data_IF_100729630180
#
_entry.id   IF_100729630180
#
_cell.length_a   1.000
_cell.length_b   1.000
_cell.length_c   1.000
_cell.angle_alpha   90.00
_cell.angle_beta   90.00
_cell.angle_gamma   90.00
#
_symmetry.space_group_name_H-M   'P 1'
#
loop_
_entity.id
_entity.type
_entity.pdbx_description
1 polymer ?
#
# COMPACT_ATOMS: atom_id res chain seq x y z
N UNK A 1 -16.81 -16.44 -1.43
CA UNK A 1 -17.19 -15.27 -1.66
C UNK A 1 -17.92 -14.55 -0.27
N UNK A 2 -17.57 -13.43 0.06
CA UNK A 2 -18.56 -12.55 0.84
C UNK A 2 -19.20 -11.10 0.09
N UNK A 3 -20.05 -10.80 0.96
CA UNK A 3 -20.75 -9.18 0.63
C UNK A 3 -20.42 -8.31 1.91
N UNK A 4 -20.49 -6.60 1.38
CA UNK A 4 -19.92 -5.94 2.30
C UNK A 4 -20.41 -6.18 3.81
N UNK A 5 -21.48 -6.38 3.81
CA UNK A 5 -22.29 -6.76 5.65
C UNK A 5 -21.41 -8.33 5.76
N UNK A 6 -21.05 -8.88 5.48
CA UNK A 6 -20.53 -10.49 5.77
C UNK A 6 -19.03 -10.07 6.09
N UNK A 7 -18.16 -9.30 5.43
CA UNK A 7 -16.93 -8.75 5.56
C UNK A 7 -17.02 -8.19 6.90
N UNK A 8 -18.22 -7.08 6.88
CA UNK A 8 -18.05 -5.91 8.15
C UNK A 8 -17.95 -7.04 9.39
N UNK A 9 -19.42 -8.05 9.13
CA UNK A 9 -19.32 -8.66 10.67
C UNK A 9 -17.84 -9.42 10.83
N UNK A 10 -16.92 -10.28 9.70
CA UNK A 10 -15.90 -10.81 10.39
C UNK A 10 -14.63 -10.18 10.67
N UNK A 11 -15.14 -9.12 10.13
CA UNK A 11 -13.56 -7.85 10.16
C UNK A 11 -13.94 -7.05 11.68
N UNK A 12 -15.37 -7.06 12.12
CA UNK A 12 -15.67 -6.24 13.33
C UNK A 12 -15.44 -4.56 12.68
N UNK A 13 -16.33 -4.71 11.72
CA UNK A 13 -16.27 -3.10 11.33
C UNK A 13 -17.44 -2.37 10.59
N UNK A 14 -17.52 -1.61 10.19
CA UNK A 14 -18.59 -0.83 9.44
C UNK A 14 -18.68 -1.47 7.85
N UNK A 15 -19.70 -1.51 7.55
CA UNK A 15 -20.09 -1.68 6.09
C UNK A 15 -19.66 -0.74 5.16
N UNK A 16 -19.39 0.71 5.71
CA UNK A 16 -18.66 1.79 5.08
C UNK A 16 -17.68 1.80 4.63
N UNK A 17 -16.94 1.21 6.08
CA UNK A 17 -15.34 0.86 6.00
C UNK A 17 -15.04 -0.04 4.95
N UNK A 18 -15.42 -1.27 4.97
CA UNK A 18 -15.16 -2.38 3.95
C UNK A 18 -15.53 -2.07 2.65
N UNK A 19 -16.47 -1.20 1.83
CA UNK A 19 -16.79 -0.36 0.97
C UNK A 19 -15.72 0.80 0.54
N UNK A 20 -15.40 0.93 1.55
CA UNK A 20 -14.26 2.04 1.25
C UNK A 20 -13.00 1.28 0.88
N UNK A 21 -12.42 0.51 1.55
CA UNK A 21 -11.17 -0.59 1.44
C UNK A 21 -11.53 -1.30 -0.36
N UNK A 22 -12.87 -1.84 -0.51
CA UNK A 22 -13.01 -1.84 -1.90
C UNK A 22 -12.31 -1.16 -2.86
N UNK A 23 -13.36 0.36 -3.00
CA UNK A 23 -13.14 1.27 -3.40
C UNK A 23 -11.60 1.41 -3.71
N UNK A 24 -11.22 1.81 -3.10
CA UNK A 24 -9.53 2.32 -2.49
C UNK A 24 -8.34 1.51 -3.31
N UNK A 25 -8.73 0.19 -3.71
CA UNK A 25 -8.37 -1.07 -4.16
C UNK A 25 -7.41 -1.70 -2.97
N UNK A 26 -7.16 -1.68 -1.84
CA UNK A 26 -6.82 -2.04 -0.52
C UNK A 26 -6.81 -3.54 -0.81
N UNK A 27 -8.23 -4.05 -1.03
CA UNK A 27 -8.36 -5.69 -1.35
C UNK A 27 -8.60 -5.73 -2.42
N UNK A 28 -7.25 -6.64 -3.14
CA UNK A 28 -7.09 -6.49 -4.85
C UNK A 28 -7.79 -7.31 -5.76
N UNK A 29 -8.91 -8.15 -4.43
CA UNK A 29 -9.60 -8.92 -5.68
C UNK A 29 -11.28 -9.23 -4.75
N UNK A 30 -11.58 -7.72 -4.54
CA UNK A 30 -12.98 -7.55 -4.25
C UNK A 30 -13.53 -6.75 -5.99
N UNK A 31 -13.84 -7.24 -6.21
CA UNK A 31 -14.98 -6.67 -7.60
C UNK A 31 -16.60 -6.35 -7.59
N UNK A 32 -16.91 -6.00 -8.21
CA UNK A 32 -18.38 -5.57 -8.38
C UNK A 32 -18.86 -6.82 -9.40
N UNK A 33 -20.18 -7.16 -8.71
CA UNK A 33 -21.18 -8.17 -9.51
C UNK A 33 -22.24 -7.27 -10.46
N UNK A 34 -22.75 -7.91 -11.07
CA UNK A 34 -23.90 -7.25 -12.37
C UNK A 34 -24.36 -6.35 -11.64
N UNK A 35 -25.06 -6.09 -10.20
CA UNK A 35 -26.07 -5.45 -9.20
C UNK A 35 -24.45 -4.36 -9.17
N UNK A 36 -23.64 -4.30 -9.10
CA UNK A 36 -22.71 -3.27 -8.79
C UNK A 36 -22.61 -3.44 -7.30
N UNK A 37 -22.49 -4.49 -6.48
CA UNK A 37 -22.51 -4.75 -5.42
C UNK A 37 -20.76 -5.60 -4.82
N UNK A 38 -20.61 -4.79 -3.94
CA UNK A 38 -18.70 -5.55 -3.97
C UNK A 38 -18.95 -6.80 -3.57
N UNK A 39 -18.08 -7.78 -4.21
CA UNK A 39 -17.88 -9.14 -4.15
C UNK A 39 -16.30 -9.78 -3.35
N UNK A 40 -16.42 -10.14 -2.31
CA UNK A 40 -14.90 -9.90 -1.38
C UNK A 40 -14.97 -11.33 -1.83
N UNK A 41 -13.44 -12.03 -1.58
CA UNK A 41 -13.00 -13.57 -1.63
C UNK A 41 -13.23 -13.94 -0.20
N UNK A 42 -13.45 -15.04 0.34
CA UNK A 42 -13.91 -15.32 1.61
C UNK A 42 -12.60 -15.22 2.56
N UNK A 43 -11.44 -15.54 1.91
CA UNK A 43 -10.24 -15.74 2.42
C UNK A 43 -9.74 -14.56 3.14
N UNK A 44 -10.00 -13.40 2.18
CA UNK A 44 -9.49 -12.14 2.64
C UNK A 44 -9.54 -11.47 3.85
N UNK A 45 -8.58 -11.21 4.32
CA UNK A 45 -8.58 -10.78 5.40
C UNK A 45 -8.80 -9.03 5.88
N UNK A 46 -8.97 -8.22 6.75
CA UNK A 46 -8.70 -7.24 6.71
C UNK A 46 -7.48 -6.13 6.81
N UNK A 47 -7.30 -5.47 5.90
CA UNK A 47 -5.99 -5.18 6.18
C UNK A 47 -5.49 -4.20 7.62
N UNK A 48 -4.38 -4.58 7.74
CA UNK A 48 -3.85 -4.22 9.52
C UNK A 48 -3.46 -3.05 9.31
N UNK A 49 -3.40 -2.45 8.42
CA UNK A 49 -2.96 -0.78 8.11
C UNK A 49 -3.74 0.13 6.82
N UNK A 50 -3.68 1.28 7.14
CA UNK A 50 -4.53 2.06 6.28
C UNK A 50 -3.81 1.99 4.99
N UNK A 51 -4.82 2.66 3.81
CA UNK A 51 -3.51 2.38 2.13
C UNK A 51 -2.56 3.17 2.29
N UNK A 52 -3.03 4.57 2.72
CA UNK A 52 -1.55 5.08 3.03
C UNK A 52 0.11 4.54 3.79
N UNK A 53 -0.63 3.93 4.71
CA UNK A 53 0.71 3.13 5.21
C UNK A 53 1.12 1.73 4.49
N UNK A 54 0.27 1.34 3.76
CA UNK A 54 0.46 -0.11 2.68
C UNK A 54 1.07 0.77 1.77
N UNK A 55 0.82 1.89 1.19
CA UNK A 55 1.91 2.54 -0.33
C UNK A 55 3.14 2.87 0.68
N UNK A 56 3.09 3.39 1.88
CA UNK A 56 4.46 3.58 2.29
C UNK A 56 5.41 2.62 2.46
N UNK A 57 5.48 1.62 2.97
CA UNK A 57 6.01 0.45 3.03
C UNK A 57 6.61 -0.17 1.87
N UNK A 58 5.48 -0.11 0.78
CA UNK A 58 6.15 -0.51 -0.58
C UNK A 58 6.89 0.47 -1.27
N UNK A 59 7.06 2.09 -1.01
CA UNK A 59 7.43 3.45 -0.81
C UNK A 59 8.94 3.01 -0.21
N UNK A 60 9.09 2.13 0.72
CA UNK A 60 10.56 1.65 1.43
C UNK A 60 11.56 0.95 0.72
N UNK A 61 10.51 -0.07 0.19
CA UNK A 61 11.48 -0.77 -0.68
C UNK A 61 11.96 -0.42 -2.08
N UNK A 62 11.55 1.18 -2.34
CA UNK A 62 11.97 1.30 -3.56
C UNK A 62 13.00 2.52 -3.12
N UNK A 63 12.59 2.97 -1.96
CA UNK A 63 13.63 3.72 -0.94
C UNK A 63 15.51 2.78 -0.59
N UNK A 64 15.36 1.83 -0.37
CA UNK A 64 16.36 1.12 -0.06
C UNK A 64 16.92 0.36 -0.98
N UNK A 65 16.24 -0.17 -2.18
CA UNK A 65 17.21 -0.19 -3.40
C UNK A 65 17.66 1.32 -4.28
N UNK A 66 17.30 2.12 -3.75
CA UNK A 66 17.66 3.66 -4.09
C UNK A 66 19.23 3.69 -3.04
N UNK A 67 19.61 3.04 -2.28
CA UNK A 67 20.68 3.16 -1.12
C UNK A 67 20.09 3.82 0.59
N UNK A 68 19.08 4.33 0.41
CA UNK A 68 18.49 4.39 1.96
C UNK A 68 19.03 3.05 2.52
N UNK A 69 19.61 3.52 4.15
CA UNK A 69 20.13 2.45 5.03
C UNK A 69 19.10 2.36 5.69
N UNK A 70 18.80 0.99 5.91
CA UNK A 70 17.57 0.36 6.77
C UNK A 70 17.78 1.10 8.18
N UNK A 71 18.61 0.74 9.01
CA UNK A 71 19.09 0.99 10.36
C UNK A 71 19.07 2.24 10.92
N UNK A 72 18.73 3.23 9.61
CA UNK A 72 18.53 5.02 9.65
C UNK A 72 16.73 5.41 9.60
N UNK A 73 16.20 4.30 9.25
CA UNK A 73 15.05 4.93 9.19
C UNK A 73 13.89 4.63 9.73
N UNK A 74 13.63 5.75 10.32
CA UNK A 74 12.81 6.38 11.25
C UNK A 74 11.12 5.87 10.67
N UNK A 75 10.31 4.32 11.23
CA UNK A 75 9.66 3.74 10.39
C UNK A 75 8.37 4.39 11.10
N UNK A 76 8.22 5.19 11.87
CA UNK A 76 7.05 6.23 12.48
C UNK A 76 5.48 5.35 12.66
N UNK A 77 5.82 3.68 12.74
CA UNK A 77 5.05 2.66 12.92
C UNK A 77 5.55 1.79 13.96
N UNK A 78 4.47 1.02 14.90
CA UNK A 78 4.95 -0.01 15.64
C UNK A 78 5.67 -1.69 14.69
N UNK A 79 6.16 -1.94 15.16
CA UNK A 79 7.06 -3.63 14.72
C UNK A 79 5.55 -4.71 14.26
N UNK A 80 4.71 -4.57 14.95
CA UNK A 80 3.65 -5.39 14.73
C UNK A 80 3.03 -4.69 13.40
N UNK A 81 2.78 -3.78 13.38
CA UNK A 81 1.83 -2.80 11.92
C UNK A 81 3.04 -3.14 10.86
N UNK A 82 4.69 -2.73 11.24
CA UNK A 82 5.37 -3.52 10.41
C UNK A 82 5.30 -5.03 9.49
N UNK A 83 5.53 -5.91 10.53
CA UNK A 83 5.94 -7.30 10.10
C UNK A 83 4.19 -7.03 9.24
N UNK A 84 2.78 -7.03 10.33
CA UNK A 84 1.41 -7.84 9.62
C UNK A 84 1.12 -7.03 8.14
N UNK A 85 1.51 -6.20 8.06
CA UNK A 85 1.56 -4.96 6.65
C UNK A 85 2.60 -5.58 5.57
N UNK A 86 3.73 -5.96 5.67
CA UNK A 86 4.25 -6.40 4.47
C UNK A 86 3.73 -8.28 4.25
N UNK A 87 3.44 -8.88 5.36
CA UNK A 87 2.60 -9.96 5.23
C UNK A 87 1.75 -10.04 4.32
N UNK A 88 0.12 -8.91 4.62
CA UNK A 88 -0.38 -8.35 4.27
C UNK A 88 -0.28 -8.32 2.26
N UNK A 89 0.68 -7.18 2.12
CA UNK A 89 1.45 -6.94 1.03
C UNK A 89 2.37 -8.33 0.22
N UNK A 90 2.15 -9.37 0.77
CA UNK A 90 2.79 -10.18 0.33
C UNK A 90 1.72 -11.73 -0.03
N UNK A 91 1.14 -11.76 0.92
CA UNK A 91 -0.60 -12.31 0.69
C UNK A 91 -1.33 -11.91 -0.55
N UNK A 92 -1.43 -11.04 -0.95
CA UNK A 92 -2.44 -10.05 -1.63
C UNK A 92 -1.34 -9.86 -3.28
N UNK A 93 -0.73 -10.43 -3.15
CA UNK A 93 0.74 -10.25 -4.43
C UNK A 93 1.27 -9.14 -4.63
N UNK A 94 0.98 -8.02 -4.05
CA UNK A 94 1.42 -6.60 -4.12
C UNK A 94 2.93 -6.19 -3.54
N UNK A 95 3.62 -7.61 -3.15
CA UNK A 95 4.85 -7.16 -3.17
C UNK A 95 5.57 -8.19 -3.24
N UNK A 96 6.83 -8.97 -3.79
CA UNK A 96 6.97 -10.75 -3.75
C UNK A 96 7.50 -10.93 -2.82
N UNK A 97 7.14 -12.41 -2.82
CA UNK A 97 7.76 -13.27 -1.41
C UNK A 97 8.84 -12.95 -0.49
N UNK A 98 9.01 -13.22 0.64
CA UNK A 98 10.43 -12.92 1.41
C UNK A 98 9.54 -13.19 2.95
N UNK A 99 11.08 -13.64 3.91
CA UNK A 99 10.88 -13.35 5.44
C UNK A 99 10.65 -12.20 6.05
N UNK A 100 9.04 -12.49 6.26
CA UNK A 100 8.69 -10.70 7.40
C UNK A 100 9.68 -10.48 8.76
N UNK A 101 10.02 -11.89 9.21
CA UNK A 101 11.04 -11.64 10.21
C UNK A 101 12.73 -11.35 9.81
N UNK A 102 13.14 -11.08 8.56
CA UNK A 102 14.13 -10.71 8.21
C UNK A 102 14.36 -9.42 7.37
N UNK A 103 13.79 -8.23 7.80
CA UNK A 103 13.28 -6.83 6.90
C UNK A 103 14.45 -6.52 6.04
N UNK A 104 15.51 -5.98 7.69
CA UNK A 104 16.78 -5.77 6.94
C UNK A 104 17.74 -5.99 5.62
N UNK A 105 17.29 -7.54 5.87
CA UNK A 105 18.15 -8.42 4.34
C UNK A 105 17.35 -8.45 3.63
N UNK A 106 16.09 -8.34 3.81
CA UNK A 106 14.85 -8.89 2.44
C UNK A 106 14.17 -7.82 1.91
N UNK A 107 13.90 -6.57 2.69
CA UNK A 107 13.48 -5.78 1.59
C UNK A 107 13.75 -5.01 0.58
N UNK A 108 15.41 -4.60 0.49
CA UNK A 108 16.20 -4.52 -0.51
C UNK A 108 16.51 -5.52 -1.76
N UNK A 109 15.77 -6.72 -1.80
CA UNK A 109 15.61 -7.83 -2.71
C UNK A 109 14.34 -7.69 -2.91
N UNK A 110 13.44 -7.45 -2.04
CA UNK A 110 11.89 -7.54 -2.43
C UNK A 110 11.40 -6.59 -3.77
N UNK A 111 10.53 -6.66 -4.62
CA UNK A 111 10.01 -6.07 -5.38
C UNK A 111 8.57 -5.79 -5.03
N UNK A 112 8.22 -4.57 -5.62
CA UNK A 112 6.77 -4.36 -5.72
C UNK A 112 6.27 -4.55 -7.04
N UNK A 113 5.08 -5.03 -7.37
CA UNK A 113 4.44 -6.45 -8.16
C UNK A 113 3.57 -4.58 -8.93
N UNK A 114 2.98 -4.82 -10.42
CA UNK A 114 2.36 -4.37 -11.07
C UNK A 114 0.96 -3.94 -10.46
N UNK A 115 0.56 -4.78 -9.68
CA UNK A 115 -0.56 -4.40 -8.62
C UNK A 115 -0.50 -3.56 -7.43
N UNK A 116 1.08 -4.00 -6.50
CA UNK A 116 1.24 -3.19 -5.67
C UNK A 116 1.44 -1.42 -6.51
N UNK A 117 2.32 -1.55 -7.77
CA UNK A 117 2.40 -0.02 -8.19
C UNK A 117 1.22 0.51 -8.29
N UNK A 118 0.34 -0.34 -8.81
CA UNK A 118 -1.31 0.41 -9.11
C UNK A 118 -1.95 0.96 -8.01
N UNK A 119 -1.91 0.51 -6.61
CA UNK A 119 -2.31 1.12 -5.41
C UNK A 119 -1.76 1.91 -5.15
N UNK A 120 -0.25 2.52 -5.04
CA UNK A 120 0.30 3.28 -5.00
C UNK A 120 0.21 4.59 -5.75
N UNK A 121 0.04 4.51 -7.32
CA UNK A 121 -0.53 5.42 -8.19
C UNK A 121 -2.05 5.34 -8.23
N UNK A 122 -2.59 5.06 -7.54
CA UNK A 122 -4.00 5.76 -6.69
C UNK A 122 -4.21 6.30 -5.66
N UNK A 123 -3.57 6.02 -4.47
CA UNK A 123 -3.28 7.35 -3.61
C UNK A 123 -2.10 7.98 -3.79
N UNK A 124 -1.45 8.36 -4.82
CA UNK A 124 -0.95 9.52 -5.28
C UNK A 124 -1.73 10.12 -6.38
N UNK A 125 -2.40 9.83 -6.58
CA UNK A 125 -3.85 10.50 -7.18
C UNK A 125 -4.95 10.81 -6.23
N UNK A 126 -5.77 9.68 -5.81
CA UNK A 126 -6.72 10.05 -4.87
C UNK A 126 -6.50 10.36 -3.42
N UNK A 127 -5.23 10.29 -3.15
CA UNK A 127 -4.82 10.50 -1.67
C UNK A 127 -4.53 12.07 -1.23
N UNK A 128 -5.17 12.01 0.22
CA UNK A 128 -5.59 13.37 0.65
C UNK A 128 -4.15 13.96 1.35
N UNK A 129 -2.91 13.02 1.44
CA UNK A 129 -1.85 12.99 1.94
C UNK A 129 -0.80 14.21 0.84
N UNK A 130 -0.27 15.23 1.03
CA UNK A 130 0.75 16.10 0.42
C UNK A 130 2.11 14.79 0.13
N UNK A 131 2.64 13.97 0.76
CA UNK A 131 2.78 12.72 0.42
C UNK A 131 2.84 12.25 -1.13
N UNK A 132 3.94 12.48 -1.91
CA UNK A 132 3.69 10.87 -3.01
C UNK A 132 4.68 10.25 -3.12
N UNK A 133 4.39 8.98 -3.34
CA UNK A 133 4.94 7.70 -3.52
C UNK A 133 6.11 7.79 -4.24
N UNK A 134 6.95 6.87 -4.56
CA UNK A 134 8.28 6.73 -5.36
C UNK A 134 7.37 5.59 -6.00
N UNK A 135 7.21 6.05 -7.78
CA UNK A 135 6.62 4.44 -8.50
C UNK A 135 7.89 4.38 -9.51
N UNK A 136 8.80 3.64 -8.98
CA UNK A 136 9.76 3.49 -10.25
C UNK A 136 9.83 2.73 -11.30
N UNK A 137 8.80 3.35 -12.35
CA UNK A 137 8.21 2.46 -13.66
C UNK A 137 9.06 3.71 -14.69
N UNK A 138 9.93 2.65 -14.97
CA UNK A 138 10.30 2.93 -16.39
C UNK A 138 9.30 2.51 -17.77
N UNK A 139 8.19 3.12 -17.67
CA UNK A 139 7.26 3.43 -19.00
C UNK A 139 7.86 3.96 -19.78
N UNK A 140 8.38 4.16 -21.20
CA UNK A 140 8.72 5.07 -21.82
C UNK A 140 7.65 5.54 -22.28
N UNK A 141 6.94 6.48 -21.88
CA UNK A 141 6.10 7.94 -22.02
C UNK A 141 6.46 8.95 -21.43
N UNK A 142 6.66 10.14 -22.18
CA UNK A 142 7.02 11.30 -22.45
C UNK A 142 6.75 12.23 -20.48
N UNK A 143 8.08 12.68 -20.10
CA UNK A 143 8.89 13.51 -19.52
C UNK A 143 7.67 14.34 -18.71
N UNK A 144 8.11 13.92 -17.17
CA UNK A 144 7.52 14.70 -16.39
C UNK A 144 8.53 14.98 -14.83
N UNK A 145 8.70 15.97 -15.25
CA UNK A 145 10.32 16.43 -14.50
C UNK A 145 9.43 16.93 -13.11
N UNK A 146 9.98 16.58 -11.80
CA UNK A 146 9.57 16.26 -11.01
C UNK A 146 10.75 17.85 -10.35
N UNK A 147 10.19 18.64 -10.06
CA UNK A 147 11.29 19.99 -9.60
C UNK A 147 11.19 19.66 -7.39
N UNK A 148 12.69 19.32 -7.63
CA UNK A 148 12.79 18.66 -6.09
C UNK A 148 12.79 20.22 -5.29
N UNK A 149 11.83 20.75 -4.98
CA UNK A 149 11.85 21.75 -4.08
C UNK A 149 11.26 22.33 -2.66
N UNK A 150 11.52 21.84 -1.92
CA UNK A 150 11.10 22.43 -0.03
C UNK A 150 12.11 23.50 0.06
N UNK A 151 11.13 24.87 -0.32
CA UNK A 151 11.32 25.88 0.31
C UNK A 151 10.73 25.81 1.46
N UNK A 152 10.93 25.86 3.01
CA UNK A 152 10.36 26.47 3.97
C UNK A 152 10.10 27.69 4.02
N UNK A 153 9.00 28.05 3.67
CA UNK A 153 8.05 29.30 4.26
C UNK A 153 7.30 29.19 5.85
N UNK A 154 7.93 30.16 6.40
CA UNK A 154 7.06 30.72 7.42
C UNK A 154 7.76 31.60 8.17
N UNK A 155 8.44 32.80 8.06
CA UNK A 155 8.23 33.73 8.52
C UNK A 155 6.84 34.52 9.16
N UNK A 156 6.48 34.97 9.88
CA UNK A 156 6.13 36.20 10.61
C UNK A 156 5.70 36.15 11.79
#
# INVERSE_FOLDING_TARGET
MMNTKEAARKWECSIKTVTKLCADGVIPLAEKDERSRWIIPNECEKPPVSRFRLCYLMDMINQLKEGVVYKHIKWGISEKELVEGYKYLIENAMVSSFDVHQLENELPKATVTSRGKALMERENKEGSSQRKFNINFKINTGVFSFETGYENTKGK
#
